data_IF_004565295006
#
_entry.id   IF_004565295006
#
_cell.length_a   1.000
_cell.length_b   1.000
_cell.length_c   1.000
_cell.angle_alpha   90.00
_cell.angle_beta   90.00
_cell.angle_gamma   90.00
#
_symmetry.space_group_name_H-M   'P 1'
#
loop_
_entity.id
_entity.type
_entity.pdbx_description
1 polymer ?
#
# COMPACT_ATOMS: atom_id res chain seq x y z
N UNK A 1 6.64 -20.01 -8.79
CA UNK A 1 5.12 -19.33 -8.77
C UNK A 1 5.16 -18.07 -9.53
N UNK A 2 4.55 -17.80 -10.42
CA UNK A 2 4.80 -16.76 -10.90
C UNK A 2 4.44 -15.63 -10.29
N UNK A 3 4.84 -14.14 -9.86
CA UNK A 3 4.26 -13.20 -9.66
C UNK A 3 4.19 -12.12 -10.40
N UNK A 4 3.01 -12.53 -10.69
CA UNK A 4 2.37 -11.39 -11.85
C UNK A 4 1.88 -10.28 -11.19
N UNK A 5 1.69 -10.06 -10.02
CA UNK A 5 0.93 -8.72 -9.20
C UNK A 5 2.41 -7.74 -8.67
N UNK A 6 3.57 -8.57 -8.84
CA UNK A 6 4.70 -7.96 -8.24
C UNK A 6 5.61 -7.27 -9.84
N UNK A 7 5.36 -8.05 -10.59
CA UNK A 7 5.77 -7.78 -11.86
C UNK A 7 5.25 -6.33 -12.52
N UNK A 8 3.64 -6.68 -12.76
CA UNK A 8 2.38 -5.73 -12.94
C UNK A 8 2.98 -4.19 -11.89
N UNK A 9 3.27 -4.12 -10.89
CA UNK A 9 3.42 -2.82 -9.61
C UNK A 9 4.10 -2.09 -10.30
N UNK A 10 6.05 -3.15 -10.54
CA UNK A 10 6.84 -2.72 -10.97
C UNK A 10 6.37 -1.75 -12.29
N UNK A 11 6.11 -2.25 -13.14
CA UNK A 11 6.04 -1.54 -14.35
C UNK A 11 4.91 -0.44 -14.56
N UNK A 12 4.49 -0.62 -13.59
CA UNK A 12 3.47 0.71 -13.60
C UNK A 12 3.88 1.65 -12.82
N UNK A 13 4.57 1.36 -11.87
CA UNK A 13 5.16 2.65 -11.14
C UNK A 13 6.48 3.17 -11.98
N UNK A 14 7.51 2.34 -12.76
CA UNK A 14 8.27 2.72 -13.55
C UNK A 14 7.90 3.71 -14.53
N UNK A 15 6.87 3.23 -15.26
CA UNK A 15 5.77 4.09 -16.48
C UNK A 15 5.51 5.11 -16.37
N UNK A 16 4.80 5.12 -14.81
CA UNK A 16 4.12 6.46 -13.70
C UNK A 16 5.58 8.13 -13.98
N UNK A 17 6.41 6.71 -13.19
CA UNK A 17 7.97 7.25 -12.61
C UNK A 17 8.69 8.63 -14.11
N UNK A 18 8.81 7.41 -15.09
CA UNK A 18 9.20 8.07 -16.02
C UNK A 18 8.55 8.81 -16.75
N UNK A 19 6.99 8.76 -16.89
CA UNK A 19 6.30 9.81 -17.77
C UNK A 19 6.28 11.34 -16.77
N UNK A 20 6.71 11.35 -15.65
CA UNK A 20 6.31 12.38 -14.32
C UNK A 20 4.60 12.24 -14.03
N UNK A 21 4.00 11.56 -13.86
CA UNK A 21 2.65 10.90 -13.93
C UNK A 21 2.42 10.94 -12.17
N UNK A 22 1.68 11.91 -11.44
CA UNK A 22 1.23 11.38 -9.78
C UNK A 22 0.68 10.51 -9.84
N UNK A 23 1.42 9.65 -8.32
CA UNK A 23 0.75 8.67 -8.41
C UNK A 23 -0.05 8.57 -6.43
N UNK A 24 -1.41 8.07 -6.66
CA UNK A 24 -2.13 7.88 -5.16
C UNK A 24 -1.70 6.64 -5.24
N UNK A 25 -0.79 6.19 -3.84
CA UNK A 25 -1.16 4.57 -3.08
C UNK A 25 -1.30 4.38 -1.53
N UNK A 26 -1.84 3.28 -0.92
CA UNK A 26 -2.31 3.34 -0.32
C UNK A 26 -2.05 2.20 0.53
N UNK A 27 -1.04 1.85 1.95
CA UNK A 27 -0.83 0.49 1.86
C UNK A 27 -1.12 0.45 3.73
N UNK A 28 -1.27 -0.99 4.01
CA UNK A 28 -1.10 -1.31 5.17
C UNK A 28 -0.16 -1.90 5.61
N UNK A 29 0.99 -2.10 4.51
CA UNK A 29 2.36 -2.84 5.06
C UNK A 29 3.05 -1.36 5.05
N UNK A 30 4.38 -1.18 5.65
CA UNK A 30 5.39 -0.91 5.92
C UNK A 30 6.32 -0.49 4.46
N UNK A 31 6.93 0.08 3.68
CA UNK A 31 7.88 -0.16 3.15
C UNK A 31 8.90 -1.46 3.01
N UNK A 32 9.49 -1.57 4.04
CA UNK A 32 10.15 -2.86 4.20
C UNK A 32 9.61 -4.14 4.23
N UNK A 33 8.52 -3.94 4.17
CA UNK A 33 7.70 -5.42 4.30
C UNK A 33 7.15 -5.89 3.17
N UNK A 34 7.59 -4.52 2.05
CA UNK A 34 7.36 -4.97 0.42
C UNK A 34 8.60 -5.73 -0.46
N UNK A 35 9.27 -6.34 0.46
CA UNK A 35 11.09 -6.78 -0.27
C UNK A 35 10.57 -8.23 -0.63
N UNK A 36 9.56 -9.33 0.21
CA UNK A 36 9.12 -10.66 0.40
C UNK A 36 8.40 -10.61 -0.74
N UNK A 37 7.83 -9.59 -1.31
CA UNK A 37 7.04 -9.55 -2.44
C UNK A 37 6.85 -9.67 -3.69
N UNK A 38 8.46 -9.50 -4.01
CA UNK A 38 9.26 -9.24 -4.78
C UNK A 38 10.07 -10.68 -4.65
N UNK A 39 10.67 -11.38 -6.15
CA UNK A 39 11.34 -12.46 -6.32
C UNK A 39 13.11 -12.22 -6.26
N UNK A 40 12.96 -10.53 -6.42
CA UNK A 40 14.53 -10.31 -6.48
C UNK A 40 14.60 -9.16 -5.76
N UNK A 41 15.68 -8.87 -4.28
CA UNK A 41 15.35 -7.92 -3.32
C UNK A 41 15.78 -6.37 -4.45
N UNK A 42 16.54 -6.52 -5.02
CA UNK A 42 17.69 -5.00 -5.75
C UNK A 42 15.76 -4.83 -6.79
N UNK A 43 15.13 -5.52 -7.09
CA UNK A 43 14.10 -4.78 -7.88
C UNK A 43 12.82 -4.25 -6.66
N UNK A 44 12.60 -4.71 -5.87
CA UNK A 44 12.08 -4.08 -4.70
C UNK A 44 12.83 -3.00 -3.72
N UNK A 45 14.26 -2.82 -4.45
CA UNK A 45 14.66 -1.48 -3.69
C UNK A 45 14.53 -0.25 -4.79
N UNK A 46 15.07 -0.76 -5.99
CA UNK A 46 14.59 0.19 -7.64
C UNK A 46 13.30 0.67 -6.91
N UNK A 47 12.02 -0.38 -7.16
CA UNK A 47 10.92 0.03 -6.91
C UNK A 47 10.45 0.95 -5.77
N UNK A 48 11.20 0.73 -4.62
CA UNK A 48 11.04 1.59 -3.03
C UNK A 48 11.54 2.74 -3.45
N UNK A 49 12.63 2.95 -3.67
CA UNK A 49 13.47 4.14 -4.43
C UNK A 49 13.06 5.25 -5.11
N UNK A 50 11.90 4.71 -6.14
CA UNK A 50 11.45 5.43 -7.20
C UNK A 50 9.83 5.96 -6.25
N UNK A 51 9.54 5.57 -5.88
CA UNK A 51 8.23 5.69 -4.19
C UNK A 51 8.68 6.42 -3.35
N UNK A 52 9.75 6.13 -2.27
CA UNK A 52 10.21 6.85 -1.52
C UNK A 52 10.56 8.20 -1.56
N UNK A 53 11.69 8.49 -2.06
CA UNK A 53 12.15 9.69 -2.98
C UNK A 53 11.63 10.93 -3.83
N UNK A 54 10.49 10.22 -4.09
CA UNK A 54 9.50 11.71 -4.83
C UNK A 54 8.28 11.46 -4.10
N UNK A 55 7.70 10.49 -2.89
CA UNK A 55 6.31 11.04 -2.41
C UNK A 55 6.48 11.82 -1.38
N UNK A 56 4.79 12.40 -1.25
CA UNK A 56 4.94 12.32 -0.03
C UNK A 56 4.66 11.84 0.66
N UNK A 57 4.74 11.24 2.21
CA UNK A 57 4.16 10.17 2.65
C UNK A 57 3.23 10.95 4.09
N UNK A 58 1.95 9.52 3.91
CA UNK A 58 1.46 10.06 5.20
C UNK A 58 0.46 9.21 5.94
N UNK A 59 1.25 9.30 7.36
CA UNK A 59 1.12 7.72 8.31
C UNK A 59 -0.37 8.22 8.58
N UNK A 60 -1.33 7.05 8.57
CA UNK A 60 -2.55 6.97 8.85
C UNK A 60 -2.77 6.20 10.18
N UNK A 61 -2.16 6.75 11.09
CA UNK A 61 -2.10 6.23 13.06
C UNK A 61 -3.49 6.29 13.43
N UNK A 62 -4.33 4.90 13.77
CA UNK A 62 -5.41 4.93 14.29
C UNK A 62 -6.44 4.09 14.68
N UNK A 63 -7.46 4.45 15.25
CA UNK A 63 -8.50 2.91 15.52
C UNK A 63 -9.05 2.79 13.87
N UNK A 64 -9.26 1.32 13.68
CA UNK A 64 -10.04 1.69 12.64
C UNK A 64 -11.55 2.18 12.61
N UNK A 65 -11.90 2.90 11.26
CA UNK A 65 -12.82 2.92 11.26
C UNK A 65 -14.30 2.58 10.75
N UNK A 66 -14.07 1.24 10.60
CA UNK A 66 -15.25 0.58 10.18
C UNK A 66 -16.32 0.15 11.37
N UNK A 67 -15.94 0.02 12.36
CA UNK A 67 -17.14 0.07 13.57
C UNK A 67 -17.85 1.02 13.68
N UNK A 68 -17.64 1.83 13.36
CA UNK A 68 -18.46 3.52 13.46
C UNK A 68 -19.73 3.07 12.47
N UNK A 69 -19.68 2.92 11.24
CA UNK A 69 -20.35 2.27 10.30
C UNK A 69 -21.05 1.06 10.28
N UNK A 70 -20.99 0.24 11.52
CA UNK A 70 -21.18 -1.34 11.68
C UNK A 70 -22.83 -1.17 11.91
N UNK A 71 -23.96 -1.64 11.15
CA UNK A 71 -24.83 -2.10 11.83
C UNK A 71 -25.05 -2.62 13.17
N UNK A 72 -24.96 -2.11 14.40
CA UNK A 72 -24.71 -2.72 15.70
C UNK A 72 -25.96 -3.48 15.66
N UNK A 73 -25.73 -4.71 15.98
CA UNK A 73 -27.30 -5.20 16.95
C UNK A 73 -28.36 -4.39 17.67
N UNK A 74 -29.25 -4.41 18.05
CA UNK A 74 -30.39 -3.62 18.37
C UNK A 74 -29.76 -3.58 20.00
N UNK A 75 -29.27 -2.64 20.53
CA UNK A 75 -29.01 -2.43 21.85
C UNK A 75 -30.27 -2.75 22.94
N UNK A 76 -29.50 -4.14 23.41
CA UNK A 76 -30.33 -4.96 24.38
C UNK A 76 -30.27 -3.78 25.54
N UNK A 77 -31.51 -3.39 25.51
CA UNK A 77 -32.24 -2.13 26.97
C UNK A 77 -31.71 -3.81 28.04
N UNK A 78 -30.84 -3.14 28.95
CA UNK A 78 -31.06 -3.61 30.46
C UNK A 78 -31.82 -3.55 31.11
N UNK A 79 -33.10 -4.28 31.53
CA UNK A 79 -33.58 -4.15 32.91
C UNK A 79 -33.45 -4.63 34.21
#
# INVERSE_FOLDING_TARGET
>A
MRTRGSDNLYDLVSDRAIAGKPLILTSNRAPKDWYPLFPNPVVAESLLDRLINTSHQILMDGPSYRPRKRPGPPAKKTT
#
